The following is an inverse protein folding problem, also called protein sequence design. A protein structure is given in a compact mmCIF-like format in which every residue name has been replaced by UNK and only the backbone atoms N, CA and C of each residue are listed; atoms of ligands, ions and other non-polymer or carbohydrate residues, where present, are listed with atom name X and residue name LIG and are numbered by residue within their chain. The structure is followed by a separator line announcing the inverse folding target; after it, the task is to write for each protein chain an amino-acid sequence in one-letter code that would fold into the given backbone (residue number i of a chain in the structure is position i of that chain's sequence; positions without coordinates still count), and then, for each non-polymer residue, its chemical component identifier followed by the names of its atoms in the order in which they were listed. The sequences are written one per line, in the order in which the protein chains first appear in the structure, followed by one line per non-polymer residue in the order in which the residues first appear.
data_IF_650430088378
#
_entry.id   IF_650430088378
#
_cell.length_a   1.000
_cell.length_b   1.000
_cell.length_c   1.000
_cell.angle_alpha   90.00
_cell.angle_beta   90.00
_cell.angle_gamma   90.00
#
_symmetry.space_group_name_H-M   'P 1'
#
loop_
_entity.id
_entity.type
_entity.pdbx_description
1 polymer ?
#
# COMPACT_ATOMS: atom_id res chain seq x y z
N UNK A 1 -14.08 -10.08 -15.85
CA UNK A 1 -12.96 -9.10 -15.66
C UNK A 1 -12.23 -8.60 -16.92
N UNK A 2 -12.54 -7.68 -17.41
CA UNK A 2 -11.38 -7.63 -18.81
C UNK A 2 -10.09 -7.54 -18.79
N UNK A 3 -9.60 -8.11 -19.55
CA UNK A 3 -8.02 -8.59 -19.80
C UNK A 3 -7.57 -6.76 -20.03
N UNK A 4 -8.30 -6.56 -20.86
CA UNK A 4 -7.58 -4.79 -21.03
C UNK A 4 -7.60 -3.98 -20.12
N UNK A 5 -8.55 -4.13 -18.73
CA UNK A 5 -8.43 -3.01 -17.90
C UNK A 5 -7.15 -4.03 -16.90
N UNK A 6 -6.83 -4.99 -16.67
CA UNK A 6 -5.91 -5.10 -15.81
C UNK A 6 -4.36 -5.21 -16.70
N UNK A 7 -4.57 -5.06 -17.94
CA UNK A 7 -2.87 -4.57 -18.74
C UNK A 7 -2.78 -2.88 -18.59
N UNK A 8 -4.18 -2.27 -18.72
CA UNK A 8 -3.85 -0.63 -18.58
C UNK A 8 -3.33 -1.00 -16.91
N UNK A 9 -3.99 -1.22 -15.67
CA UNK A 9 -3.48 -1.25 -14.37
C UNK A 9 -2.29 -1.92 -14.25
N UNK A 10 -1.82 -2.60 -14.73
CA UNK A 10 -0.04 -3.09 -14.70
C UNK A 10 0.94 -2.14 -15.11
N UNK A 11 0.01 -1.32 -16.50
CA UNK A 11 1.00 -0.14 -17.26
C UNK A 11 1.29 0.62 -16.05
N UNK A 12 0.19 0.95 -15.80
CA UNK A 12 -0.03 2.00 -14.88
C UNK A 12 0.79 2.11 -13.52
N UNK A 13 0.86 0.87 -12.82
CA UNK A 13 1.86 0.61 -11.86
C UNK A 13 3.05 0.42 -11.93
N UNK A 14 3.24 -0.15 -13.31
CA UNK A 14 5.08 0.13 -13.93
C UNK A 14 5.38 1.26 -14.05
N UNK A 15 4.29 2.09 -14.82
CA UNK A 15 5.01 3.82 -14.78
C UNK A 15 5.01 5.01 -13.81
N UNK A 16 3.88 4.94 -13.06
CA UNK A 16 3.39 5.69 -12.19
C UNK A 16 3.86 5.16 -10.72
N UNK A 17 3.97 3.78 -10.66
CA UNK A 17 4.32 2.89 -9.51
C UNK A 17 5.10 3.62 -8.64
N UNK A 18 5.04 3.92 -6.93
CA UNK A 18 5.92 4.51 -6.31
C UNK A 18 6.30 3.16 -4.93
N UNK A 19 7.24 3.44 -4.01
CA UNK A 19 7.71 2.50 -3.25
C UNK A 19 7.33 3.58 -1.66
N UNK A 20 7.26 3.21 -0.85
CA UNK A 20 6.88 3.67 0.26
C UNK A 20 8.80 4.36 1.02
N UNK A 21 8.74 5.11 1.65
CA UNK A 21 9.80 5.66 2.08
C UNK A 21 10.50 5.02 3.37
N UNK A 22 11.87 4.71 3.40
CA UNK A 22 12.48 4.03 4.34
C UNK A 22 12.01 4.32 5.53
N UNK A 23 11.28 5.64 6.32
CA UNK A 23 10.99 6.28 7.48
C UNK A 23 9.33 5.88 7.45
N UNK A 24 8.69 6.16 6.33
CA UNK A 24 7.41 5.24 6.15
C UNK A 24 7.37 3.78 6.58
N UNK A 25 8.25 3.05 6.26
CA UNK A 25 8.32 1.44 6.49
C UNK A 25 8.55 0.96 7.72
N UNK A 26 9.28 2.04 8.28
CA UNK A 26 10.09 1.65 9.95
C UNK A 26 8.83 2.20 10.96
N UNK A 27 8.22 3.37 10.49
CA UNK A 27 7.21 3.40 11.24
C UNK A 27 5.85 2.26 10.94
N UNK A 28 5.53 2.12 9.91
CA UNK A 28 4.82 1.13 9.82
C UNK A 28 4.64 -0.21 10.46
N UNK A 29 6.27 -0.76 10.37
CA UNK A 29 7.00 -2.19 10.61
C UNK A 29 6.97 -1.65 12.61
N UNK A 30 6.91 -0.51 13.11
CA UNK A 30 7.01 -0.43 14.32
C UNK A 30 5.45 -0.21 15.12
N UNK A 31 4.42 0.18 14.08
CA UNK A 31 3.69 0.40 14.87
C UNK A 31 2.45 -0.89 14.54
N UNK A 32 3.09 -1.33 13.20
CA UNK A 32 1.21 -2.68 13.07
C UNK A 32 2.21 -3.80 12.45
N UNK A 33 1.39 -5.12 12.37
CA UNK A 33 2.47 -6.44 12.41
C UNK A 33 2.21 -6.64 11.24
N UNK A 34 3.07 -6.05 10.07
CA UNK A 34 3.96 -6.19 8.98
C UNK A 34 5.20 -6.14 9.07
N UNK A 35 5.50 -6.83 7.80
CA UNK A 35 7.75 -6.25 8.28
C UNK A 35 7.89 -5.62 7.07
N UNK A 36 9.24 -4.85 7.29
CA UNK A 36 9.85 -3.88 6.78
C UNK A 36 10.15 -4.79 5.06
N UNK A 37 10.53 -6.26 5.22
CA UNK A 37 10.78 -6.56 3.93
C UNK A 37 9.37 -6.78 3.38
N UNK A 38 8.10 -7.08 3.51
CA UNK A 38 7.05 -7.03 2.94
C UNK A 38 6.72 -5.52 2.36
N UNK A 39 6.81 -4.61 3.47
CA UNK A 39 6.73 -3.24 3.38
C UNK A 39 7.41 -3.20 2.02
N UNK A 40 8.89 -2.98 1.64
CA UNK A 40 9.38 -3.13 0.58
C UNK A 40 9.87 -3.26 -0.66
N UNK A 41 8.89 -4.22 -0.75
CA UNK A 41 8.54 -5.31 -1.84
C UNK A 41 6.58 -4.47 -2.67
N UNK A 42 6.29 -3.56 -1.35
CA UNK A 42 5.01 -2.96 -1.87
C UNK A 42 5.47 -1.95 -2.97
N UNK A 43 4.44 -2.08 -3.79
CA UNK A 43 4.41 -1.19 -5.10
C UNK A 43 3.17 -0.51 -5.04
N UNK A 44 2.61 0.95 -4.70
CA UNK A 44 1.84 1.84 -4.82
C UNK A 44 1.40 2.67 -6.06
N UNK A 45 0.32 2.81 -6.73
CA UNK A 45 0.02 4.19 -7.51
C UNK A 45 -1.66 4.26 -6.93
N UNK A 46 -1.94 5.51 -6.93
CA UNK A 46 -3.45 6.16 -7.03
C UNK A 46 -3.44 7.14 -7.65
N UNK A 47 -5.23 7.06 -8.21
CA UNK A 47 -5.88 8.03 -9.29
C UNK A 47 -6.47 9.17 -8.24
N UNK A 48 -7.83 9.75 -8.37
CA UNK A 48 -8.73 10.33 -7.77
C UNK A 48 -9.53 9.31 -7.00
N UNK A 49 -9.64 8.39 -8.02
CA UNK A 49 -10.82 7.44 -7.02
C UNK A 49 -10.62 5.50 -6.96
N UNK A 50 -9.06 6.02 -6.92
CA UNK A 50 -9.00 4.13 -6.88
C UNK A 50 -7.46 4.34 -6.36
N UNK A 51 -7.03 3.15 -5.76
CA UNK A 51 -5.33 2.94 -5.37
C UNK A 51 -5.41 1.98 -5.78
N UNK A 52 -4.08 1.48 -6.57
CA UNK A 52 -3.66 -0.09 -6.90
C UNK A 52 -2.44 0.08 -6.25
N UNK A 53 -2.10 -1.47 -5.78
CA UNK A 53 -1.32 -2.05 -4.79
C UNK A 53 -0.84 -3.36 -5.81
N UNK A 54 0.81 -3.54 -5.98
CA UNK A 54 1.28 -4.24 -6.33
C UNK A 54 2.39 -5.11 -5.13
N UNK A 55 2.39 -6.16 -4.87
CA UNK A 55 3.34 -6.91 -4.38
C UNK A 55 3.30 -8.60 -3.89
N UNK A 56 3.56 -8.88 -3.24
CA UNK A 56 3.65 -10.54 -3.06
C UNK A 56 2.05 -11.24 -2.32
N UNK A 57 1.38 -11.71 -2.52
CA UNK A 57 0.50 -12.29 -2.10
C UNK A 57 0.11 -12.07 -0.58
N UNK A 58 0.89 -12.61 0.09
CA UNK A 58 1.17 -12.53 1.79
C UNK A 58 1.19 -11.02 2.07
N UNK A 59 2.32 -10.07 1.42
CA UNK A 59 2.19 -8.47 1.99
C UNK A 59 1.01 -8.11 2.08
N UNK A 60 -0.20 -7.99 0.76
CA UNK A 60 -1.33 -7.69 0.29
C UNK A 60 -2.03 -8.39 1.68
N UNK A 61 -2.63 -9.38 1.73
CA UNK A 61 -3.16 -10.28 2.89
C UNK A 61 -2.89 -9.74 4.50
N UNK A 62 -1.65 -9.40 4.64
CA UNK A 62 -1.15 -8.52 5.68
C UNK A 62 -1.72 -7.68 5.34
N UNK A 63 -1.59 -6.48 4.91
CA UNK A 63 -2.12 -4.96 4.88
C UNK A 63 -3.72 -5.12 5.18
N UNK A 64 -4.60 -6.14 4.75
CA UNK A 64 -5.85 -6.07 4.75
C UNK A 64 -5.80 -6.48 6.73
N UNK A 65 -4.98 -7.15 6.80
CA UNK A 65 -4.89 -7.82 8.77
C UNK A 65 -4.95 -6.42 9.30
N UNK A 66 -4.02 -5.31 8.87
CA UNK A 66 -3.71 -3.81 9.69
C UNK A 66 -5.23 -3.16 10.27
N UNK A 67 -5.23 -3.08 11.05
CA UNK A 67 -6.63 -2.48 11.49
C UNK A 67 -8.20 -3.04 11.39
N UNK A 68 -8.46 -3.95 11.47
CA UNK A 68 -9.76 -4.71 10.91
C UNK A 68 -10.65 -3.94 9.65
N UNK A 69 -9.80 -3.46 8.79
CA UNK A 69 -10.60 -3.43 7.62
C UNK A 69 -10.74 -5.09 6.40
N UNK A 70 -11.89 -4.91 6.10
CA UNK A 70 -12.65 -5.98 5.16
C UNK A 70 -12.41 -5.49 4.19
N UNK A 71 -11.33 -5.63 3.09
CA UNK A 71 -11.43 -4.48 2.08
C UNK A 71 -12.44 -5.27 1.36
N UNK A 72 -13.45 -4.84 1.22
CA UNK A 72 -15.05 -5.17 0.98
C UNK A 72 -14.74 -6.73 0.15
N UNK A 73 -15.01 -7.61 0.37
CA UNK A 73 -14.75 -8.96 -0.71
C UNK A 73 -15.67 -9.55 -1.38
N UNK A 74 -17.19 -8.40 -1.80
CA UNK A 74 -18.20 -8.67 -2.28
C UNK A 74 -18.13 -7.28 -3.71
N UNK A 75 -17.30 -6.18 -3.39
CA UNK A 75 -17.18 -5.79 -4.64
C UNK A 75 -15.85 -5.19 -5.16
N UNK A 76 -15.10 -6.13 -5.89
CA UNK A 76 -14.30 -5.57 -6.75
C UNK A 76 -12.24 -5.92 -6.25
N UNK A 77 -12.41 -7.01 -6.16
CA UNK A 77 -11.11 -7.39 -5.73
C UNK A 77 -10.82 -7.87 -7.24
N UNK A 78 -9.96 -7.17 -8.06
CA UNK A 78 -9.32 -7.89 -9.42
C UNK A 78 -7.94 -8.24 -8.83
N UNK A 79 -8.17 -8.82 -8.37
CA UNK A 79 -6.91 -9.96 -7.38
C UNK A 79 -6.20 -11.02 -8.95
N UNK A 80 -5.44 -10.32 -9.68
CA UNK A 80 -4.61 -11.01 -10.55
C UNK A 80 -3.07 -11.39 -10.27
N UNK A 81 -3.22 -12.96 -9.73
CA UNK A 81 -1.57 -13.05 -9.60
C UNK A 81 -0.83 -13.24 -11.05
N UNK A 82 -0.06 -12.95 -10.60
CA UNK A 82 1.13 -12.56 -11.79
C UNK A 82 2.30 -13.03 -11.10
N UNK A 83 2.40 -13.77 -11.43
CA UNK A 83 3.54 -14.93 -11.20
C UNK A 83 3.49 -15.07 -9.84
N UNK A 84 4.98 -14.44 -8.97
CA UNK A 84 4.92 -14.63 -7.75
C UNK A 84 4.15 -13.18 -7.37
N UNK A 85 3.46 -12.45 -7.62
CA UNK A 85 3.07 -11.38 -7.52
C UNK A 85 1.10 -11.25 -7.61
N UNK A 86 0.79 -9.95 -6.84
CA UNK A 86 -0.67 -10.12 -7.58
C UNK A 86 -0.66 -8.34 -7.21
N UNK A 87 -1.39 -8.05 -8.32
CA UNK A 87 -2.36 -7.13 -8.30
C UNK A 87 -3.54 -7.07 -7.84
N UNK A 88 -3.58 -5.85 -6.80
CA UNK A 88 -5.04 -5.81 -6.39
C UNK A 88 -5.54 -4.10 -6.30
N UNK A 89 -6.47 -3.81 -6.49
CA UNK A 89 -7.25 -2.01 -6.80
C UNK A 89 -8.36 -2.18 -5.96
N UNK A 90 -8.61 -0.62 -5.29
CA UNK A 90 -8.96 -0.52 -3.85
C UNK A 90 -9.84 0.65 -4.53
N UNK A 91 -11.06 0.59 -4.68
CA UNK A 91 -12.19 1.44 -5.20
C UNK A 91 -12.69 1.73 -3.76
N UNK A 92 -13.02 1.90 -2.72
CA UNK A 92 -13.23 2.50 -1.82
C UNK A 92 -12.90 3.34 -0.86
N UNK A 93 -13.42 4.48 -0.72
CA UNK A 93 -12.75 5.98 -0.41
C UNK A 93 -12.00 6.05 0.94
N UNK A 94 -12.64 5.15 2.11
CA UNK A 94 -12.26 4.98 3.18
C UNK A 94 -11.45 4.28 3.16
N UNK A 95 -11.06 3.36 2.60
CA UNK A 95 -9.60 2.30 2.48
C UNK A 95 -8.78 3.40 1.73
N UNK A 96 -8.97 3.61 0.85
CA UNK A 96 -7.73 4.92 0.21
C UNK A 96 -7.18 6.28 0.83
N UNK A 97 -8.27 6.41 2.26
CA UNK A 97 -8.06 7.61 2.69
C UNK A 97 -7.24 7.19 3.51
N UNK A 98 -7.66 6.22 4.53
CA UNK A 98 -6.85 5.21 5.26
C UNK A 98 -5.21 4.82 5.16
N UNK A 99 -5.01 4.53 4.15
CA UNK A 99 -3.55 4.55 3.09
C UNK A 99 -2.98 5.96 3.01
N UNK A 100 -3.57 6.83 2.38
CA UNK A 100 -3.01 8.11 2.74
C UNK A 100 -2.82 8.55 4.33
N UNK A 101 -4.16 8.41 5.12
CA UNK A 101 -3.38 8.87 6.15
C UNK A 101 -2.44 7.70 7.02
N UNK A 102 -2.03 7.02 6.85
CA UNK A 102 -1.19 5.66 7.89
C UNK A 102 -0.01 5.82 7.11
N UNK A 103 -0.02 5.57 5.51
CA UNK A 103 1.03 4.89 4.78
C UNK A 103 1.82 6.12 4.25
N UNK A 104 1.35 7.07 3.93
CA UNK A 104 2.01 8.22 3.26
C UNK A 104 1.99 9.50 4.09
N UNK A 105 0.63 10.24 4.92
CA UNK A 105 0.72 11.37 5.54
C UNK A 105 0.99 11.01 6.88
N UNK A 106 1.15 10.05 7.63
CA UNK A 106 0.90 9.36 9.02
C UNK A 106 2.83 10.37 9.75
N UNK A 107 3.93 10.36 8.67
CA UNK A 107 5.00 11.06 8.87
C UNK A 107 5.29 12.44 8.35
N UNK A 108 5.13 13.36 8.87
CA UNK A 108 5.59 15.05 8.43
C UNK A 108 7.13 15.01 8.17
N UNK A 109 7.42 15.43 7.56
CA UNK A 109 8.87 14.98 7.02
C UNK A 109 9.87 15.33 7.84
N UNK A 110 9.84 16.85 8.50
CA UNK A 110 10.33 17.20 9.57
C UNK A 110 10.80 16.27 11.11
N UNK A 111 9.64 15.49 11.39
CA UNK A 111 9.63 15.49 12.88
C UNK A 111 9.68 14.19 12.74
N UNK A 112 10.40 13.30 11.73
CA UNK A 112 10.66 11.89 12.24
C UNK A 112 12.19 11.33 11.17
N UNK A 113 12.82 10.96 11.98
CA UNK A 113 14.20 9.81 11.33
C UNK A 113 13.89 9.39 9.86
N UNK A 114 15.17 8.72 9.55
CA UNK A 114 14.89 7.79 8.32
C UNK A 114 14.58 6.51 8.76
N UNK A 115 14.61 5.91 9.97
CA UNK A 115 13.85 5.10 10.55
C UNK A 115 12.41 4.81 10.95
N UNK A 116 12.30 6.17 10.79
CA UNK A 116 10.83 6.60 11.53
C UNK A 116 10.31 6.30 12.77
N UNK A 117 11.27 6.31 13.60
CA UNK A 117 11.44 6.95 15.29
C UNK A 117 11.14 8.47 15.26
N UNK A 118 10.23 9.12 16.12
CA UNK A 118 9.86 10.78 16.11
C UNK A 118 11.08 11.42 16.40
N UNK A 119 11.78 12.54 16.15
CA UNK A 119 12.67 13.54 16.78
C UNK A 119 12.40 13.88 17.63
N UNK A 120 12.49 13.39 18.74
CA UNK A 120 12.89 14.58 20.06
C UNK A 120 13.31 15.83 20.31
N UNK A 121 12.60 16.95 19.68
CA UNK A 121 13.65 18.58 19.84
C UNK A 121 13.23 18.41 21.29
N UNK A 122 15.15 18.55 21.68
CA UNK A 122 15.57 19.14 22.99
C UNK A 122 15.12 20.34 23.21
#
# INVERSE_FOLDING_TARGET
MNIQFIQDKMNLINTEGKKLLPKQIGYVDSHYDITADELELLTYCWSENELILFAHPGTLDSLEGIAGYDFNKDEERVYVKVEDEALMIVLNKDDIKFFKDVFIDSIDVEEYDNEGNFIEEE
#
